data_IF_057952655907
#
_entry.id   IF_057952655907
#
_cell.length_a   1.000
_cell.length_b   1.000
_cell.length_c   1.000
_cell.angle_alpha   90.00
_cell.angle_beta   90.00
_cell.angle_gamma   90.00
#
_symmetry.space_group_name_H-M   'P 1'
#
loop_
_entity.id
_entity.type
_entity.pdbx_description
1 polymer ?
#
# COMPACT_ATOMS: atom_id res chain seq x y z
N UNK A 1 36.45 -30.53 -53.48
CA UNK A 1 35.39 -29.30 -52.94
C UNK A 1 34.51 -29.58 -52.33
N UNK A 2 34.61 -29.43 -50.84
CA UNK A 2 33.82 -29.58 -49.98
C UNK A 2 32.81 -28.36 -49.72
N UNK A 3 30.93 -28.46 -49.00
CA UNK A 3 30.91 -27.54 -49.67
C UNK A 3 30.54 -26.86 -47.74
N UNK A 4 30.88 -25.41 -47.87
CA UNK A 4 30.79 -24.75 -46.65
C UNK A 4 29.43 -24.49 -45.92
N UNK A 5 28.58 -24.79 -45.16
CA UNK A 5 27.24 -24.54 -45.16
C UNK A 5 27.68 -23.59 -43.97
N UNK A 6 27.16 -22.35 -44.46
CA UNK A 6 27.08 -21.10 -43.17
C UNK A 6 26.13 -21.18 -42.62
N UNK A 7 25.77 -22.07 -41.21
CA UNK A 7 24.72 -21.81 -40.33
C UNK A 7 24.25 -19.95 -40.60
N UNK A 8 23.51 -19.51 -39.73
CA UNK A 8 22.76 -18.35 -40.17
C UNK A 8 22.01 -18.98 -38.54
N UNK A 9 22.73 -18.11 -37.79
CA UNK A 9 21.57 -18.09 -36.16
C UNK A 9 21.20 -16.81 -36.09
N UNK A 10 19.56 -16.71 -36.41
CA UNK A 10 18.97 -15.81 -36.02
C UNK A 10 18.58 -15.22 -34.70
N UNK A 11 19.32 -14.54 -33.71
CA UNK A 11 19.00 -14.02 -32.12
C UNK A 11 17.88 -12.96 -32.06
N UNK A 12 17.24 -13.85 -31.53
CA UNK A 12 15.70 -13.64 -31.20
C UNK A 12 16.13 -12.72 -29.97
N UNK A 13 15.78 -10.95 -30.84
CA UNK A 13 15.86 -10.39 -29.33
C UNK A 13 14.78 -10.80 -28.49
N UNK A 14 13.96 -10.98 -27.49
CA UNK A 14 13.44 -10.55 -26.41
C UNK A 14 12.74 -8.95 -26.11
N UNK A 15 12.21 -8.63 -26.40
CA UNK A 15 12.35 -6.94 -25.99
C UNK A 15 11.33 -7.18 -25.21
N UNK A 16 11.58 -7.15 -23.55
CA UNK A 16 10.39 -7.26 -22.66
C UNK A 16 10.18 -5.59 -22.46
N UNK A 17 8.65 -5.36 -22.80
CA UNK A 17 7.84 -4.45 -22.51
C UNK A 17 7.99 -4.57 -20.84
N UNK A 18 8.76 -3.53 -20.20
CA UNK A 18 8.51 -2.89 -19.04
C UNK A 18 7.41 -2.16 -19.35
N UNK A 19 6.11 -2.56 -18.53
CA UNK A 19 4.57 -1.69 -18.46
C UNK A 19 5.09 -0.76 -16.98
N UNK A 20 5.27 0.45 -17.10
CA UNK A 20 5.47 1.51 -16.44
C UNK A 20 3.71 1.29 -15.55
N UNK A 21 4.00 0.69 -14.30
CA UNK A 21 2.76 1.09 -13.45
C UNK A 21 2.57 1.97 -13.40
N UNK A 22 1.79 2.92 -13.94
CA UNK A 22 1.01 3.84 -13.17
C UNK A 22 0.95 4.22 -11.51
N UNK A 23 0.91 5.23 -11.08
CA UNK A 23 1.03 5.63 -9.92
C UNK A 23 -0.12 6.54 -9.57
N UNK A 24 -0.40 6.82 -8.74
CA UNK A 24 -1.30 7.72 -8.09
C UNK A 24 -2.61 8.11 -9.34
N UNK A 25 -3.15 7.26 -9.45
CA UNK A 25 -4.15 7.59 -10.58
C UNK A 25 -5.79 8.08 -9.65
N UNK A 26 -6.09 8.69 -10.65
CA UNK A 26 -7.65 9.36 -10.23
C UNK A 26 -8.50 9.13 -11.28
N UNK A 27 -10.02 8.68 -10.30
CA UNK A 27 -11.10 8.44 -11.63
C UNK A 27 -12.13 9.73 -10.65
N UNK A 28 -13.14 10.06 -11.57
CA UNK A 28 -14.32 10.45 -11.22
C UNK A 28 -15.53 9.79 -10.93
N UNK A 29 -15.57 9.69 -9.26
CA UNK A 29 -16.99 8.78 -8.60
C UNK A 29 -18.27 10.05 -8.98
N UNK A 30 -18.80 9.59 -9.73
CA UNK A 30 -19.76 9.96 -9.96
C UNK A 30 -21.04 10.13 -9.00
N UNK A 31 -21.25 9.44 -7.93
CA UNK A 31 -21.70 9.38 -6.95
C UNK A 31 -21.38 10.45 -5.78
N UNK A 32 -20.32 10.35 -5.61
CA UNK A 32 -19.89 11.44 -5.21
C UNK A 32 -19.47 12.60 -5.32
N UNK A 33 -19.56 12.57 -6.93
CA UNK A 33 -18.94 13.91 -7.24
C UNK A 33 -17.94 14.85 -6.96
N UNK A 34 -16.71 13.54 -7.16
CA UNK A 34 -15.70 13.87 -6.89
C UNK A 34 -14.41 12.99 -7.47
N UNK A 35 -13.06 13.40 -7.96
CA UNK A 35 -12.30 12.58 -8.13
C UNK A 35 -11.84 11.45 -7.03
N UNK A 36 -11.72 10.32 -7.07
CA UNK A 36 -11.09 9.38 -6.24
C UNK A 36 -10.05 8.88 -6.36
N UNK A 37 -8.65 8.22 -5.93
CA UNK A 37 -7.66 7.27 -6.13
C UNK A 37 -8.19 6.14 -6.42
N UNK A 38 -7.17 5.76 -7.16
CA UNK A 38 -7.24 3.97 -7.80
C UNK A 38 -5.55 3.81 -8.14
N UNK A 39 -6.06 2.37 -7.77
CA UNK A 39 -5.40 1.41 -8.32
C UNK A 39 -3.84 1.89 -6.86
N UNK A 40 -2.57 1.69 -7.59
CA UNK A 40 -1.16 1.80 -7.11
C UNK A 40 -0.68 3.66 -6.38
N UNK A 41 -0.54 3.59 -5.39
CA UNK A 41 -0.27 4.45 -4.61
C UNK A 41 1.01 4.86 -3.95
N UNK A 42 1.42 5.99 -3.53
CA UNK A 42 2.88 5.89 -3.10
C UNK A 42 2.39 7.57 -1.71
N UNK A 43 3.33 7.69 -1.14
CA UNK A 43 3.03 8.77 -0.48
C UNK A 43 3.32 10.05 -0.82
N UNK A 44 3.63 10.48 -1.86
CA UNK A 44 3.81 11.59 -2.60
C UNK A 44 2.48 12.10 -3.45
N UNK A 45 1.50 10.88 -3.41
CA UNK A 45 -0.27 10.77 -3.96
C UNK A 45 -0.83 11.53 -2.81
N UNK A 46 -0.95 10.54 -1.48
CA UNK A 46 -1.18 10.86 -0.51
C UNK A 46 -1.36 12.06 0.48
N UNK A 47 0.12 12.86 -0.13
CA UNK A 47 -0.42 14.29 0.84
C UNK A 47 -0.81 15.14 -0.36
N UNK A 48 -1.22 14.69 -1.67
CA UNK A 48 -1.73 15.75 -2.39
C UNK A 48 -3.08 15.78 -2.92
N UNK A 49 -3.85 17.10 -3.49
CA UNK A 49 -5.29 16.73 -3.28
C UNK A 49 -6.05 17.06 -2.10
N UNK A 50 -7.65 16.26 -1.90
CA UNK A 50 -8.53 16.58 -0.87
C UNK A 50 -7.84 15.55 0.18
N UNK A 51 -7.40 14.52 -0.37
CA UNK A 51 -6.62 13.46 0.72
C UNK A 51 -5.46 13.90 1.61
N UNK A 52 -5.05 14.87 1.06
CA UNK A 52 -3.69 14.80 1.44
C UNK A 52 -3.87 16.36 2.50
N UNK A 53 -4.77 16.68 2.72
CA UNK A 53 -5.32 18.34 3.91
C UNK A 53 -5.51 16.93 4.34
N UNK A 54 -6.44 16.22 4.67
CA UNK A 54 -6.61 14.93 5.93
C UNK A 54 -5.41 14.47 6.17
N UNK A 55 -4.81 13.96 5.16
CA UNK A 55 -3.34 13.22 5.62
C UNK A 55 -2.61 14.43 6.39
N UNK A 56 -2.30 15.48 6.35
CA UNK A 56 -1.22 16.28 6.63
C UNK A 56 -2.04 16.53 8.75
N UNK A 57 -3.42 16.49 8.74
CA UNK A 57 -3.70 16.71 9.54
C UNK A 57 -3.12 15.76 10.58
N UNK A 58 -3.83 14.70 10.04
CA UNK A 58 -4.05 13.22 10.87
C UNK A 58 -2.87 13.16 11.34
N UNK A 59 -1.81 13.31 10.44
CA UNK A 59 -0.03 12.66 10.60
C UNK A 59 0.37 13.84 11.83
N UNK A 60 0.58 14.98 11.51
CA UNK A 60 1.01 15.79 12.55
C UNK A 60 0.22 16.07 14.15
N UNK A 61 -1.08 16.16 13.81
CA UNK A 61 -1.84 15.65 15.24
C UNK A 61 -1.74 14.38 16.03
N UNK A 62 -1.44 13.01 15.59
CA UNK A 62 -1.30 11.82 16.19
C UNK A 62 -0.43 11.56 16.93
N UNK A 63 -0.34 11.19 18.39
CA UNK A 63 0.95 10.86 19.03
C UNK A 63 1.13 9.57 19.17
N UNK A 64 2.11 8.65 18.56
CA UNK A 64 2.47 8.04 18.78
C UNK A 64 2.95 6.97 20.43
N UNK A 65 3.02 5.83 20.29
CA UNK A 65 3.32 5.18 21.71
C UNK A 65 4.73 4.75 21.64
N UNK A 66 5.87 5.85 22.33
CA UNK A 66 6.77 5.83 21.76
C UNK A 66 7.78 4.33 22.46
N UNK A 67 7.15 4.05 23.53
CA UNK A 67 7.25 2.47 23.94
C UNK A 67 6.70 1.34 23.31
N UNK A 68 5.95 1.17 22.70
CA UNK A 68 5.42 0.28 21.50
C UNK A 68 6.00 0.36 20.39
N UNK A 69 6.21 1.25 19.83
CA UNK A 69 7.28 1.95 18.72
C UNK A 69 8.97 1.08 18.74
N UNK A 70 9.20 1.89 19.99
CA UNK A 70 10.44 0.27 20.15
C UNK A 70 10.38 -1.28 20.00
N UNK A 71 9.70 -1.51 20.82
CA UNK A 71 9.47 -2.78 20.37
C UNK A 71 8.70 -3.41 19.11
N UNK A 72 8.04 -2.68 18.13
CA UNK A 72 8.09 -2.82 16.79
C UNK A 72 8.76 -2.57 15.80
N UNK A 73 9.94 -1.85 16.34
CA UNK A 73 10.91 -0.89 15.35
C UNK A 73 11.64 -2.55 15.27
N UNK A 74 12.27 -3.31 16.26
CA UNK A 74 12.77 -4.47 16.54
C UNK A 74 12.34 -5.77 15.47
N UNK A 75 11.55 -5.64 14.66
CA UNK A 75 11.31 -6.37 14.08
C UNK A 75 10.26 -6.25 12.39
N UNK A 76 10.02 -4.53 12.57
CA UNK A 76 8.91 -4.35 11.61
C UNK A 76 9.83 -4.32 10.41
N UNK A 77 10.92 -4.23 10.18
CA UNK A 77 11.89 -4.60 8.58
C UNK A 77 11.69 -6.15 8.37
N UNK A 78 11.00 -7.09 9.17
CA UNK A 78 11.20 -8.35 8.78
C UNK A 78 10.20 -8.49 7.96
N UNK A 79 8.68 -7.93 8.19
CA UNK A 79 7.66 -7.95 7.63
C UNK A 79 7.43 -7.20 6.52
N UNK A 80 6.56 -7.81 4.76
CA UNK A 80 5.99 -6.55 4.11
C UNK A 80 4.48 -6.06 4.28
N UNK A 81 4.57 -5.18 3.94
CA UNK A 81 2.83 -4.45 4.55
C UNK A 81 2.31 -3.74 3.94
N UNK A 82 1.14 -4.38 3.27
CA UNK A 82 -0.35 -3.67 2.02
C UNK A 82 -1.35 -3.21 2.70
N UNK A 83 -1.30 -1.70 2.50
CA UNK A 83 -2.25 -1.04 2.79
C UNK A 83 -3.19 -0.98 1.50
N UNK A 84 -4.40 -1.27 1.75
CA UNK A 84 -5.75 -1.07 0.98
C UNK A 84 -6.66 0.06 1.48
N UNK A 85 -6.75 1.07 0.72
CA UNK A 85 -7.37 2.34 1.24
C UNK A 85 -8.70 3.35 0.18
N UNK A 86 -9.32 3.67 0.44
CA UNK A 86 -10.57 4.57 0.29
C UNK A 86 -10.29 6.40 0.39
N UNK A 87 -9.97 6.79 -0.76
CA UNK A 87 -9.64 8.37 -0.50
C UNK A 87 -11.18 8.82 -0.34
N UNK A 88 -11.86 8.28 -0.58
CA UNK A 88 -13.24 9.00 -0.27
C UNK A 88 -14.11 8.41 1.07
N UNK A 89 -12.93 7.27 1.76
CA UNK A 89 -13.28 6.80 3.37
C UNK A 89 -12.91 8.06 4.62
N UNK A 90 -13.55 8.38 5.19
CA UNK A 90 -13.13 8.81 6.31
C UNK A 90 -12.48 8.29 7.49
N UNK A 91 -13.22 6.89 7.43
CA UNK A 91 -11.46 6.09 8.42
C UNK A 91 -10.28 6.11 7.38
N UNK A 92 -10.19 5.61 6.10
CA UNK A 92 -9.01 5.72 5.50
C UNK A 92 -8.21 7.61 5.56
N UNK A 93 -9.25 8.27 5.61
CA UNK A 93 -8.50 9.67 5.82
C UNK A 93 -7.91 9.89 7.43
N UNK A 94 -8.27 9.24 8.21
CA UNK A 94 -8.17 9.15 9.51
C UNK A 94 -6.72 8.03 9.57
N UNK A 95 -6.77 6.82 9.36
CA UNK A 95 -6.48 5.98 9.80
C UNK A 95 -5.13 5.89 9.32
N UNK A 96 -4.71 5.86 7.94
CA UNK A 96 -3.84 5.92 7.03
C UNK A 96 -2.42 6.87 7.46
N UNK A 97 -2.86 8.35 7.44
CA UNK A 97 -1.53 9.22 7.39
C UNK A 97 -1.03 8.52 9.26
N UNK A 98 -2.32 8.61 10.10
CA UNK A 98 -1.77 8.21 11.13
C UNK A 98 -0.74 6.59 11.39
N UNK A 99 -0.53 5.52 10.62
CA UNK A 99 -0.39 4.53 10.51
C UNK A 99 1.00 4.61 9.59
N UNK A 100 1.02 5.75 8.96
CA UNK A 100 2.36 6.35 8.31
C UNK A 100 3.32 6.58 9.34
N UNK A 101 2.38 7.65 10.24
CA UNK A 101 3.81 8.18 11.02
C UNK A 101 3.98 7.15 12.35
N UNK A 102 3.72 6.43 12.59
CA UNK A 102 3.82 4.55 12.85
C UNK A 102 5.18 4.20 12.38
N UNK A 103 4.60 4.23 11.63
CA UNK A 103 5.89 3.28 10.40
C UNK A 103 6.63 4.08 10.40
N UNK A 104 6.88 5.59 10.53
CA UNK A 104 8.41 6.76 10.22
C UNK A 104 9.22 6.16 11.64
N UNK A 105 8.34 6.48 12.41
CA UNK A 105 8.90 6.31 14.20
C UNK A 105 9.19 4.93 14.04
N UNK A 106 8.88 3.82 13.59
CA UNK A 106 9.39 2.63 13.40
C UNK A 106 10.71 1.96 12.75
N UNK A 107 10.60 3.01 11.86
CA UNK A 107 12.08 3.02 10.87
C UNK A 107 11.94 1.83 10.15
N UNK A 108 10.84 1.87 9.19
CA UNK A 108 10.03 0.93 8.38
C UNK A 108 10.97 1.11 7.05
N UNK A 109 10.86 0.24 6.42
CA UNK A 109 11.73 0.87 5.08
C UNK A 109 10.24 1.11 4.10
N UNK A 110 9.93 1.67 3.57
CA UNK A 110 8.94 1.90 2.47
C UNK A 110 9.05 1.32 1.21
N UNK A 111 10.12 0.98 0.69
CA UNK A 111 10.59 0.16 -0.39
C UNK A 111 9.50 -1.42 -0.06
N UNK A 112 9.01 -1.84 1.09
CA UNK A 112 8.88 -2.91 0.86
C UNK A 112 6.81 -2.40 1.49
N UNK A 113 6.39 -1.56 1.12
CA UNK A 113 5.13 -1.17 1.58
C UNK A 113 4.55 -0.64 0.14
N UNK A 114 3.12 -2.04 0.13
CA UNK A 114 2.30 -1.81 -0.78
C UNK A 114 0.79 -1.06 -0.76
N UNK A 115 0.65 0.21 -1.45
CA UNK A 115 -0.72 1.18 -0.88
C UNK A 115 -1.54 1.10 -2.34
N UNK A 116 -2.61 0.45 -1.97
CA UNK A 116 -3.68 0.18 -2.77
C UNK A 116 -4.53 1.13 -2.79
N UNK A 117 -5.17 1.99 -3.81
CA UNK A 117 -6.30 2.68 -3.30
C UNK A 117 -7.32 2.02 -4.36
N UNK A 118 -9.18 1.83 -3.67
CA UNK A 118 -9.92 1.37 -4.04
C UNK A 118 -11.06 2.41 -4.42
N UNK A 119 -12.18 2.02 -4.88
CA UNK A 119 -13.33 2.43 -5.51
C UNK A 119 -14.55 2.26 -4.33
N UNK A 120 -15.49 2.48 -4.38
CA UNK A 120 -16.50 2.28 -3.52
C UNK A 120 -16.91 1.27 -3.19
N UNK A 121 -16.83 -0.23 -4.24
CA UNK A 121 -16.96 -1.59 -4.61
C UNK A 121 -15.80 -2.22 -3.90
N UNK A 122 -14.86 -1.42 -3.37
CA UNK A 122 -13.64 -1.98 -2.92
C UNK A 122 -12.78 -2.74 -3.93
N UNK A 123 -13.06 -1.78 -5.42
CA UNK A 123 -12.43 -2.84 -6.61
C UNK A 123 -11.37 -1.76 -7.01
N UNK A 124 -9.90 -1.97 -7.41
CA UNK A 124 -9.04 -1.41 -8.01
C UNK A 124 -9.49 -1.68 -9.54
N UNK A 125 -8.98 -1.01 -10.65
CA UNK A 125 -9.14 -0.86 -12.12
C UNK A 125 -8.28 -1.79 -13.13
N UNK A 126 -6.92 -1.56 -12.32
CA UNK A 126 -5.71 -2.51 -13.12
C UNK A 126 -5.39 -3.09 -12.34
N UNK A 127 -5.20 -3.25 -11.03
CA UNK A 127 -4.63 -4.42 -9.72
C UNK A 127 -5.61 -5.16 -9.23
N UNK A 128 -5.35 -6.49 -9.61
CA UNK A 128 -5.82 -7.80 -9.38
C UNK A 128 -5.45 -7.76 -7.96
N UNK A 129 -6.70 -7.71 -6.91
CA UNK A 129 -6.81 -7.79 -5.56
C UNK A 129 -7.98 -8.67 -4.51
N UNK A 130 -7.99 -9.52 -5.86
CA UNK A 130 -8.91 -10.28 -5.51
C UNK A 130 -8.54 -11.24 -4.43
N UNK A 131 -7.64 -11.68 -4.70
CA UNK A 131 -7.20 -12.60 -3.22
C UNK A 131 -6.64 -11.95 -2.43
N UNK A 132 -6.94 -10.47 -1.81
CA UNK A 132 -6.91 -9.82 -0.96
C UNK A 132 -8.05 -9.37 0.29
N UNK A 133 -9.27 -9.97 -0.30
CA UNK A 133 -10.34 -10.69 0.87
C UNK A 133 -11.30 -9.03 1.01
N UNK A 134 -11.09 -7.74 0.56
CA UNK A 134 -10.77 -6.90 1.34
C UNK A 134 -12.39 -6.48 0.87
N UNK A 135 -13.31 -6.13 2.19
CA UNK A 135 -14.46 -6.12 2.97
C UNK A 135 -14.53 -4.47 3.40
N UNK A 136 -13.91 -3.84 4.10
CA UNK A 136 -13.28 -2.75 4.52
C UNK A 136 -12.61 -1.76 4.50
N UNK A 137 -12.90 -0.73 4.35
CA UNK A 137 -11.10 -0.02 4.46
C UNK A 137 -11.09 1.44 5.22
N UNK A 138 -9.78 1.68 5.56
CA UNK A 138 -8.70 0.67 5.34
C UNK A 138 -8.22 -0.23 5.78
N UNK A 139 -7.67 -1.57 4.86
CA UNK A 139 -6.88 -2.27 5.45
C UNK A 139 -5.99 -2.59 5.37
N UNK A 140 -5.38 -2.94 6.36
CA UNK A 140 -3.48 -3.24 6.44
C UNK A 140 -3.28 -4.47 6.79
N UNK A 141 -3.00 -4.82 6.14
CA UNK A 141 -2.41 -6.36 5.75
C UNK A 141 -0.63 -6.65 5.86
N UNK A 142 -0.50 -7.49 7.12
CA UNK A 142 1.31 -8.07 7.23
C UNK A 142 1.16 -8.72 7.23
N UNK A 143 2.42 -9.20 6.09
CA UNK A 143 2.68 -10.08 5.76
C UNK A 143 4.49 -10.93 6.32
N UNK A 144 5.10 -11.65 6.18
CA UNK A 144 6.12 -12.63 6.34
C UNK A 144 6.28 -13.76 6.10
N UNK A 145 7.18 -13.69 5.13
CA UNK A 145 8.12 -14.78 4.01
C UNK A 145 6.28 -15.08 2.92
N UNK A 146 5.90 -13.96 2.70
CA UNK A 146 4.76 -14.37 1.67
C UNK A 146 3.48 -14.68 1.90
N UNK A 147 3.33 -14.83 3.81
CA UNK A 147 2.38 -15.51 4.23
C UNK A 147 1.28 -14.23 5.31
N UNK A 148 0.31 -13.97 4.81
CA UNK A 148 -0.10 -13.21 6.22
C UNK A 148 -0.47 -13.78 7.38
N UNK A 149 0.38 -12.52 8.04
CA UNK A 149 0.44 -12.89 9.75
C UNK A 149 -1.05 -12.02 10.20
N UNK A 150 -1.48 -11.42 9.91
CA UNK A 150 -2.57 -10.55 10.38
C UNK A 150 -2.92 -9.21 9.78
N UNK A 151 -4.18 -9.02 9.89
CA UNK A 151 -4.60 -7.37 9.59
C UNK A 151 -5.49 -6.64 10.54
N UNK A 152 -5.46 -5.21 10.06
CA UNK A 152 -6.15 -4.33 10.90
C UNK A 152 -7.54 -3.51 10.09
N UNK A 153 -8.59 -3.55 10.20
CA UNK A 153 -9.85 -3.36 9.68
C UNK A 153 -10.19 -2.09 10.11
N UNK A 154 -10.31 -0.93 9.18
CA UNK A 154 -11.14 0.23 9.66
C UNK A 154 -10.21 1.15 10.51
N UNK A 155 -10.94 0.33 11.90
CA UNK A 155 -10.12 1.47 13.19
C UNK A 155 -9.32 0.26 14.22
N UNK A 156 -8.33 0.53 14.75
CA UNK A 156 -7.62 -0.28 15.77
C UNK A 156 -8.86 -1.00 16.57
N UNK A 157 -8.46 -2.10 16.97
CA UNK A 157 -9.43 -2.80 18.33
C UNK A 157 -8.85 -1.72 19.87
N UNK A 158 -7.55 -2.02 19.52
CA UNK A 158 -6.88 -1.09 20.85
C UNK A 158 -6.27 0.12 20.28
N UNK A 159 -4.94 0.08 19.99
CA UNK A 159 -4.79 0.98 19.24
C UNK A 159 -3.43 0.85 18.00
N UNK A 160 -2.94 1.87 17.14
CA UNK A 160 -2.60 1.10 16.02
C UNK A 160 -1.11 0.05 15.88
N UNK A 161 -0.46 0.86 17.02
CA UNK A 161 0.70 -0.08 18.12
C UNK A 161 0.50 -1.06 18.13
N UNK A 162 -0.49 -1.34 19.52
CA UNK A 162 -1.46 -2.49 20.40
C UNK A 162 -1.60 -3.53 18.87
N UNK A 163 -1.82 -2.96 18.27
CA UNK A 163 -2.91 -4.16 17.12
C UNK A 163 -1.73 -4.52 16.06
N UNK A 164 -0.68 -4.12 15.38
CA UNK A 164 0.72 -4.22 14.80
C UNK A 164 1.67 -4.76 15.40
N UNK A 165 1.71 -4.70 16.98
CA UNK A 165 2.69 -5.11 18.13
C UNK A 165 2.42 -6.99 17.80
N UNK A 166 0.80 -7.12 18.95
CA UNK A 166 0.26 -8.35 18.47
C UNK A 166 0.68 -9.09 17.04
N UNK A 167 0.01 -8.60 15.92
CA UNK A 167 0.60 -9.32 14.71
C UNK A 167 1.95 -9.63 14.33
N UNK A 168 3.29 -9.22 15.06
CA UNK A 168 4.45 -9.13 14.39
C UNK A 168 5.13 -9.75 15.23
N UNK A 169 5.01 -9.68 16.61
CA UNK A 169 5.54 -10.47 17.52
C UNK A 169 5.56 -12.12 17.66
#
# INVERSE_FOLDING_TARGET
MKPVVLSFITALLFVSTLSSQTMNNMVYDTTLQQEVMIDYCNREGLETGEFGIYYKLEFDDYQVNDSLVKLISESINEVEISIVFGSWCSDSEQQVPRFYKLLDHAGYDDSQLKIIAVNRQKKAEEVDITDLQIEFVPTFIIYKDGKELGRIVETPYDTLEEDLWKIIR
#
